data_IF_803805795308
#
_entry.id   IF_803805795308
#
_cell.length_a   1.000
_cell.length_b   1.000
_cell.length_c   1.000
_cell.angle_alpha   90.00
_cell.angle_beta   90.00
_cell.angle_gamma   90.00
#
_symmetry.space_group_name_H-M   'P 1'
#
loop_
_entity.id
_entity.type
_entity.pdbx_description
1 polymer ?
#
# COMPACT_ATOMS: atom_id res chain seq x y z
N UNK A 1 -18.83 -4.07 -5.05
CA UNK A 1 -17.73 -3.77 -4.22
C UNK A 1 -16.69 -3.82 -5.07
N UNK A 2 -15.98 -3.26 -5.50
CA UNK A 2 -14.80 -3.32 -6.91
C UNK A 2 -13.46 -2.90 -6.19
N UNK A 3 -13.59 -3.04 -4.99
CA UNK A 3 -11.70 -3.00 -4.37
C UNK A 3 -10.97 -4.35 -4.43
N UNK A 4 -9.73 -4.10 -5.10
CA UNK A 4 -8.96 -5.24 -5.29
C UNK A 4 -8.10 -5.53 -4.22
N UNK A 5 -7.39 -6.57 -4.51
CA UNK A 5 -6.15 -6.65 -3.61
C UNK A 5 -5.78 -5.45 -3.87
N UNK A 6 -4.58 -4.94 -2.32
CA UNK A 6 -4.82 -5.60 -0.93
C UNK A 6 -6.19 -5.57 -0.65
N UNK A 7 -6.96 -4.52 -0.72
CA UNK A 7 -7.93 -4.37 0.47
C UNK A 7 -9.36 -5.56 0.18
N UNK A 8 -9.31 -6.17 -0.89
CA UNK A 8 -10.14 -7.13 -1.44
C UNK A 8 -9.33 -8.70 -1.73
N UNK A 9 -8.67 -9.69 -0.45
CA UNK A 9 -8.12 -10.67 -0.96
C UNK A 9 -8.94 -12.05 -1.56
N UNK A 10 -8.38 -12.63 -2.47
CA UNK A 10 -9.26 -13.61 -3.69
C UNK A 10 -8.42 -14.96 -3.36
N UNK A 11 -7.51 -15.21 -2.63
CA UNK A 11 -7.06 -16.22 -2.20
C UNK A 11 -8.40 -17.45 -1.04
N UNK A 12 -8.43 -18.48 -0.76
CA UNK A 12 -9.25 -19.54 -0.33
C UNK A 12 -7.87 -19.61 1.02
N UNK A 13 -6.89 -19.56 0.55
CA UNK A 13 -6.27 -20.51 1.41
C UNK A 13 -5.18 -19.25 2.46
N UNK A 14 -5.25 -19.22 3.46
CA UNK A 14 -4.66 -17.99 4.36
C UNK A 14 -2.94 -17.83 3.86
N UNK A 15 -2.37 -18.79 3.71
CA UNK A 15 -1.09 -18.77 3.41
C UNK A 15 -0.27 -18.16 2.03
N UNK A 16 -1.26 -18.49 0.97
CA UNK A 16 -1.20 -17.46 -0.54
C UNK A 16 -1.41 -15.93 0.06
N UNK A 17 -2.10 -15.95 0.41
CA UNK A 17 -2.86 -14.37 0.90
C UNK A 17 -1.55 -13.83 1.20
N UNK A 18 -1.21 -14.65 3.14
CA UNK A 18 0.10 -14.26 3.27
C UNK A 18 1.18 -14.03 2.70
N UNK A 19 1.81 -14.69 1.45
CA UNK A 19 2.74 -14.63 1.09
C UNK A 19 2.49 -12.90 0.11
N UNK A 20 1.51 -13.17 -0.45
CA UNK A 20 0.87 -11.77 -1.24
C UNK A 20 1.48 -10.31 -0.43
N UNK A 21 0.62 -10.58 0.74
CA UNK A 21 1.06 -9.57 1.63
C UNK A 21 2.77 -9.10 1.90
N UNK A 22 3.23 -10.14 2.17
CA UNK A 22 4.73 -10.30 2.77
C UNK A 22 5.67 -9.42 0.97
N UNK A 23 5.34 -10.07 -0.04
CA UNK A 23 5.69 -9.16 -0.72
C UNK A 23 5.42 -7.83 -1.46
N UNK A 24 4.60 -7.67 -0.60
CA UNK A 24 4.34 -5.95 -1.06
C UNK A 24 5.05 -5.33 0.28
N UNK A 25 5.21 -5.89 1.12
CA UNK A 25 5.56 -5.52 2.54
C UNK A 25 7.24 -5.00 1.75
N UNK A 26 7.89 -6.46 1.43
CA UNK A 26 9.15 -6.27 0.95
C UNK A 26 9.76 -5.17 -0.12
N UNK A 27 8.85 -5.18 -1.38
CA UNK A 27 9.11 -4.02 -1.93
C UNK A 27 8.60 -2.40 -1.79
N UNK A 28 7.74 -2.40 -0.72
CA UNK A 28 7.74 -0.76 -0.30
C UNK A 28 9.34 -0.89 0.69
N UNK A 29 10.06 -2.46 1.59
CA UNK A 29 10.56 -1.78 2.28
C UNK A 29 12.16 -1.64 1.25
N UNK A 30 12.13 -2.13 0.07
CA UNK A 30 13.44 -1.67 -0.58
C UNK A 30 13.53 -0.63 -1.14
N UNK A 31 11.65 -0.39 -1.55
CA UNK A 31 11.50 1.22 -2.33
C UNK A 31 12.41 2.20 -1.37
N UNK A 32 13.37 3.35 -2.16
CA UNK A 32 13.64 4.28 -1.46
C UNK A 32 11.98 5.59 -2.08
N UNK A 33 11.20 5.45 -3.10
CA UNK A 33 10.71 6.67 -3.69
C UNK A 33 9.71 5.54 -3.99
N UNK A 34 8.42 6.56 -2.94
CA UNK A 34 6.91 5.75 -3.30
C UNK A 34 5.92 6.47 -4.11
N UNK A 35 5.27 6.23 -5.32
CA UNK A 35 4.49 7.44 -5.46
C UNK A 35 2.90 6.00 -5.19
N UNK A 36 2.13 6.88 -4.58
CA UNK A 36 0.54 6.79 -3.61
C UNK A 36 -0.41 7.18 -5.29
N UNK A 37 -1.85 6.49 -5.99
CA UNK A 37 -2.40 7.41 -6.53
C UNK A 37 -4.07 7.35 -6.27
N UNK A 38 -4.13 8.65 -5.72
CA UNK A 38 -5.66 8.82 -5.21
C UNK A 38 -5.61 8.78 -3.53
N UNK A 39 -6.06 10.33 -3.24
CA UNK A 39 -6.07 11.29 -2.15
C UNK A 39 -7.38 10.79 -1.01
N UNK A 40 -7.86 9.48 -1.39
CA UNK A 40 -9.30 9.38 -0.59
C UNK A 40 -8.70 8.70 0.63
N UNK A 41 -9.53 8.50 1.77
CA UNK A 41 -9.26 7.67 3.06
C UNK A 41 -8.02 6.75 3.16
N UNK A 42 -7.89 6.03 2.34
CA UNK A 42 -7.65 4.81 1.90
C UNK A 42 -5.80 4.95 1.91
N UNK A 43 -5.83 6.10 0.48
CA UNK A 43 -4.80 6.55 0.12
C UNK A 43 -3.53 7.14 1.13
N UNK A 44 -4.72 7.97 2.13
CA UNK A 44 -3.90 8.95 2.63
C UNK A 44 -3.43 8.41 3.75
N UNK A 45 -4.56 7.30 4.36
CA UNK A 45 -4.09 6.32 5.75
C UNK A 45 -2.51 5.27 4.76
N UNK A 46 -2.59 4.92 3.73
CA UNK A 46 -1.38 3.64 3.54
C UNK A 46 0.24 4.85 3.46
N UNK A 47 -0.52 5.94 3.11
CA UNK A 47 1.00 7.40 3.20
C UNK A 47 1.33 7.31 4.35
N UNK A 48 0.19 7.39 4.99
CA UNK A 48 0.76 7.61 6.64
C UNK A 48 1.65 6.20 7.86
N UNK A 49 0.88 5.29 7.22
CA UNK A 49 1.52 3.97 7.59
C UNK A 49 3.00 3.47 7.38
N UNK A 50 3.28 4.04 5.76
CA UNK A 50 4.41 4.06 5.27
C UNK A 50 5.38 4.83 5.80
N UNK A 51 5.04 5.97 5.95
CA UNK A 51 5.81 6.91 6.55
C UNK A 51 5.95 6.96 7.78
N UNK A 52 5.13 6.06 8.65
CA UNK A 52 5.49 6.01 9.91
C UNK A 52 6.45 4.88 10.43
N UNK A 53 6.26 4.00 9.68
CA UNK A 53 6.95 2.62 9.65
C UNK A 53 7.99 2.90 9.01
N UNK A 54 8.71 3.53 7.87
CA UNK A 54 9.27 3.48 7.12
C UNK A 54 10.30 4.81 6.79
N UNK A 55 11.10 5.04 8.13
CA UNK A 55 11.14 6.81 8.14
C UNK A 55 11.84 7.37 7.38
N UNK A 56 12.82 6.73 6.18
CA UNK A 56 13.58 6.84 5.67
C UNK A 56 13.11 7.32 4.29
N UNK A 57 11.86 6.76 3.74
CA UNK A 57 11.03 6.64 2.37
C UNK A 57 10.72 8.36 2.23
N UNK A 58 10.93 8.37 0.61
CA UNK A 58 10.39 9.07 0.34
C UNK A 58 8.83 8.75 -0.46
N UNK A 59 7.58 9.70 -0.45
CA UNK A 59 6.25 9.18 -0.58
C UNK A 59 5.69 10.58 -0.94
N UNK A 60 5.16 10.01 -2.66
CA UNK A 60 4.77 10.97 -3.00
C UNK A 60 2.83 10.54 -3.49
N UNK A 61 2.54 11.77 -2.64
CA UNK A 61 0.91 11.23 -3.00
C UNK A 61 0.23 12.37 -4.04
N UNK A 62 -0.13 11.58 -5.36
CA UNK A 62 -0.69 12.28 -6.69
C UNK A 62 -2.51 12.13 -6.55
N UNK A 63 -3.27 13.20 -5.86
CA UNK A 63 -4.80 13.33 -5.92
C UNK A 63 -4.83 14.14 -7.09
N UNK A 64 -6.37 13.63 -7.80
CA UNK A 64 -7.04 14.41 -8.85
C UNK A 64 -7.91 15.61 -8.40
N UNK A 65 -8.17 15.72 -7.45
CA UNK A 65 -8.88 16.94 -6.63
C UNK A 65 -8.48 17.36 -5.38
N UNK A 66 -8.86 18.62 -4.64
CA UNK A 66 -8.01 19.15 -3.70
C UNK A 66 -8.74 18.18 -2.33
#
# INVERSE_FOLDING_TARGET
>A
SSYAFPGKVAEHHSIDAYMKYEQIHNKIEQAKHILVIGGGSVGIELCGEIATDFKDKHITLVHSQP
#
